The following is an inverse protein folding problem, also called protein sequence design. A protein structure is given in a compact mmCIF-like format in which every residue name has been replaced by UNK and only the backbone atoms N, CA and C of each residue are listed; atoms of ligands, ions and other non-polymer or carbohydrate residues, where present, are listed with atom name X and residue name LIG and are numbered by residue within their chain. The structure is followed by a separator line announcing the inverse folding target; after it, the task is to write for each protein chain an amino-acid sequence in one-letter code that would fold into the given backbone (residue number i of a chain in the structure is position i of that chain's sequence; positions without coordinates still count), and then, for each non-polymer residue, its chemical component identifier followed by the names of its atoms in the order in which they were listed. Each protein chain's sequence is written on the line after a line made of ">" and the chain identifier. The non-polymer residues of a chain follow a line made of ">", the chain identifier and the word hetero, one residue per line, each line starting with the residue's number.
data_IF_645345844136
#
_entry.id   IF_645345844136
#
_cell.length_a   1.000
_cell.length_b   1.000
_cell.length_c   1.000
_cell.angle_alpha   90.00
_cell.angle_beta   90.00
_cell.angle_gamma   90.00
#
_symmetry.space_group_name_H-M   'P 1'
#
loop_
_entity.id
_entity.type
_entity.pdbx_description
1 polymer ?
#
# COMPACT_ATOMS: atom_id res chain seq x y z
N UNK A 1 12.99 -8.01 0.74
CA UNK A 1 12.85 -7.01 0.09
C UNK A 1 10.77 -6.94 0.30
N UNK A 2 10.36 -6.65 1.26
CA UNK A 2 8.38 -6.70 0.88
C UNK A 2 7.97 -5.89 -0.08
N UNK A 3 8.48 -4.72 -0.78
CA UNK A 3 7.82 -4.17 -1.81
C UNK A 3 8.82 -4.92 -3.35
N UNK A 4 9.36 -5.41 -3.67
CA UNK A 4 10.02 -7.16 -4.54
C UNK A 4 8.53 -7.30 -4.29
N UNK A 5 7.91 -7.93 -3.52
CA UNK A 5 6.82 -9.30 -3.27
C UNK A 5 5.52 -8.61 -3.96
N UNK A 6 5.39 -7.00 -3.38
CA UNK A 6 4.06 -6.35 -3.98
C UNK A 6 4.46 -6.25 -5.42
N UNK A 7 5.52 -6.01 -6.29
CA UNK A 7 5.71 -6.08 -7.79
C UNK A 7 6.19 -7.04 -8.15
N UNK A 8 6.25 -8.02 -7.58
CA UNK A 8 5.72 -9.52 -8.15
C UNK A 8 4.08 -9.81 -8.48
N UNK A 9 3.62 -9.51 -7.43
CA UNK A 9 2.12 -9.63 -7.43
C UNK A 9 1.17 -8.64 -8.22
N UNK A 10 1.77 -6.96 -8.50
CA UNK A 10 1.29 -6.22 -9.20
C UNK A 10 1.33 -6.47 -10.32
N UNK A 11 2.87 -7.08 -11.34
CA UNK A 11 3.17 -7.22 -12.42
C UNK A 11 2.30 -8.14 -13.38
N UNK A 12 1.71 -9.37 -13.02
CA UNK A 12 0.16 -9.93 -13.59
C UNK A 12 -0.96 -9.13 -13.85
N UNK A 13 -1.52 -8.30 -13.21
CA UNK A 13 -2.42 -7.43 -13.17
C UNK A 13 -2.80 -6.27 -14.50
N UNK A 14 -3.44 -6.83 -15.30
CA UNK A 14 -4.14 -5.98 -16.57
C UNK A 14 -3.93 -4.45 -16.69
N UNK A 15 -4.66 -4.28 -15.25
CA UNK A 15 -4.74 -3.10 -14.80
C UNK A 15 -4.05 -1.85 -14.39
N UNK A 16 -2.69 -2.29 -14.25
CA UNK A 16 -1.99 -1.85 -13.30
C UNK A 16 -0.82 -1.21 -14.90
N UNK A 17 0.32 -0.12 -14.43
CA UNK A 17 1.12 0.26 -15.37
C UNK A 17 2.31 0.78 -14.54
N UNK A 18 3.47 0.83 -14.73
CA UNK A 18 4.74 1.55 -14.00
C UNK A 18 4.89 1.19 -12.99
N UNK A 19 5.05 -0.02 -12.16
CA UNK A 19 5.45 -0.45 -11.38
C UNK A 19 6.95 0.07 -11.01
N UNK A 20 7.46 0.54 -10.30
CA UNK A 20 9.10 1.18 -9.92
C UNK A 20 9.26 0.72 -8.42
N UNK A 21 10.23 0.41 -7.88
CA UNK A 21 10.82 0.17 -6.32
C UNK A 21 11.58 1.37 -6.21
N UNK A 22 10.96 1.99 -4.95
CA UNK A 22 11.40 3.35 -4.78
C UNK A 22 12.35 2.67 -3.62
N UNK A 23 12.23 1.67 -2.71
CA UNK A 23 13.38 1.27 -1.88
C UNK A 23 12.95 -0.04 -1.68
N UNK A 24 13.25 -0.53 -0.09
CA UNK A 24 13.48 -1.68 0.66
C UNK A 24 11.81 -2.25 0.56
N UNK A 25 10.81 -0.77 0.97
CA UNK A 25 9.73 -1.28 1.56
C UNK A 25 8.92 0.01 1.00
N UNK A 26 9.48 0.90 -0.40
CA UNK A 26 8.42 1.55 -0.91
C UNK A 26 8.53 1.04 -2.49
N UNK A 27 7.62 1.54 -2.94
CA UNK A 27 7.01 1.09 -4.65
C UNK A 27 5.96 1.95 -4.89
N UNK A 28 6.25 2.08 -6.54
CA UNK A 28 5.18 3.08 -6.93
C UNK A 28 4.08 2.42 -8.16
N UNK A 29 3.45 2.42 -8.42
CA UNK A 29 2.48 2.35 -9.96
C UNK A 29 1.63 3.13 -9.71
N UNK A 30 0.86 2.83 -11.25
CA UNK A 30 -0.32 4.04 -11.76
C UNK A 30 -1.40 2.32 -12.34
N UNK A 31 -2.67 3.41 -11.80
CA UNK A 31 -3.73 2.35 -12.95
C UNK A 31 -3.75 2.58 -14.62
N UNK A 32 -4.04 1.72 -15.64
CA UNK A 32 -4.15 2.16 -16.43
C UNK A 32 -5.42 3.40 -16.71
N UNK A 33 -6.64 3.08 -16.01
CA UNK A 33 -7.29 3.78 -16.23
C UNK A 33 -7.32 4.97 -15.34
N UNK A 34 -6.41 5.57 -14.95
CA UNK A 34 -6.17 6.71 -13.91
C UNK A 34 -4.63 7.25 -13.80
N UNK A 35 -4.83 8.57 -14.41
CA UNK A 35 -3.53 8.84 -14.12
C UNK A 35 -2.76 8.93 -12.84
N UNK A 36 -3.69 8.68 -11.50
CA UNK A 36 -3.03 8.88 -10.51
C UNK A 36 -2.05 7.85 -9.86
N UNK A 37 -0.98 8.59 -9.46
CA UNK A 37 0.19 7.62 -8.82
C UNK A 37 0.00 7.27 -7.55
N UNK A 38 0.05 6.26 -7.21
CA UNK A 38 0.12 5.36 -6.09
C UNK A 38 1.77 4.93 -5.91
N UNK A 39 1.46 5.68 -4.18
CA UNK A 39 2.70 5.33 -3.38
C UNK A 39 2.98 4.38 -2.45
N UNK A 40 3.21 2.86 -2.56
CA UNK A 40 2.74 2.41 -1.37
C UNK A 40 4.14 2.09 -0.13
N UNK A 41 3.80 2.16 0.65
CA UNK A 41 4.44 1.39 1.89
C UNK A 41 4.13 0.26 2.23
N UNK A 42 5.13 -0.31 2.31
CA UNK A 42 4.65 -2.08 2.60
C UNK A 42 5.70 -1.75 3.84
N UNK A 43 5.15 -2.63 5.29
CA UNK A 43 4.97 -2.69 6.21
C UNK A 43 6.71 -4.18 6.21
N UNK A 44 7.80 -3.55 6.95
CA UNK A 44 8.72 -4.74 7.43
C UNK A 44 8.53 -5.33 8.53
N UNK A 45 9.28 -6.88 8.81
CA UNK A 45 8.70 -7.65 9.91
C UNK A 45 8.72 -6.95 11.30
N UNK A 46 9.80 -6.23 11.05
CA UNK A 46 9.96 -5.08 12.78
C UNK A 46 8.20 -4.34 12.74
N UNK A 47 7.65 -4.22 11.70
CA UNK A 47 6.26 -3.64 11.97
C UNK A 47 5.48 -4.47 11.88
N UNK A 48 5.23 -5.81 12.28
CA UNK A 48 3.94 -6.73 12.45
C UNK A 48 2.40 -6.03 12.39
N UNK A 49 2.70 -4.98 13.33
CA UNK A 49 1.58 -4.13 13.42
C UNK A 49 1.84 -2.92 12.63
N UNK A 50 0.87 -2.85 11.67
CA UNK A 50 0.18 -1.22 11.73
C UNK A 50 -0.15 -0.55 12.34
N UNK A 51 0.14 0.14 13.20
CA UNK A 51 -0.47 0.81 14.31
C UNK A 51 -0.39 2.44 13.86
N UNK A 52 -0.59 3.49 14.81
CA UNK A 52 -0.68 4.88 14.18
C UNK A 52 0.80 5.10 13.77
N UNK A 53 1.95 4.89 14.45
CA UNK A 53 3.19 5.30 14.50
C UNK A 53 3.61 4.78 13.01
N UNK A 54 3.46 3.86 12.76
CA UNK A 54 3.35 3.15 11.12
C UNK A 54 2.75 3.99 9.78
N UNK A 55 1.78 4.15 10.22
CA UNK A 55 0.55 5.03 9.66
C UNK A 55 1.64 6.67 9.34
N UNK A 56 1.77 7.38 10.19
CA UNK A 56 2.28 8.36 10.60
C UNK A 56 3.71 7.93 9.43
N UNK A 57 4.80 7.29 10.04
CA UNK A 57 6.01 7.16 9.82
C UNK A 57 5.41 6.83 7.33
N UNK A 58 4.69 6.04 7.46
CA UNK A 58 4.36 5.99 6.14
C UNK A 58 4.10 7.49 5.09
N UNK A 59 3.45 8.45 5.88
CA UNK A 59 2.83 9.53 5.17
C UNK A 59 4.21 10.40 5.40
N UNK A 60 4.91 10.49 6.21
CA UNK A 60 6.15 10.80 6.13
C UNK A 60 7.31 10.56 5.17
N UNK A 61 6.90 9.26 4.85
CA UNK A 61 7.83 8.64 3.75
C UNK A 61 7.28 9.43 1.92
N UNK A 62 6.65 9.72 2.58
CA UNK A 62 5.35 10.57 0.70
C UNK A 62 4.24 9.39 0.55
N UNK A 63 3.76 8.15 1.05
CA UNK A 63 3.02 7.07 0.93
C UNK A 63 1.88 7.69 0.87
N UNK A 64 0.99 7.62 0.17
CA UNK A 64 -0.33 7.52 -0.07
C UNK A 64 -1.31 6.12 -0.21
N UNK A 65 -0.53 5.06 0.49
CA UNK A 65 -1.20 4.10 0.25
C UNK A 65 -0.34 3.06 0.96
N UNK A 66 -0.41 1.69 2.27
CA UNK A 66 -0.21 1.15 3.46
C UNK A 66 -0.83 -0.32 2.79
N UNK A 67 0.09 -0.93 2.27
CA UNK A 67 -0.43 -2.67 1.94
C UNK A 67 0.32 -3.59 3.21
N UNK A 68 -0.36 -4.22 3.43
CA UNK A 68 0.11 -5.20 4.85
C UNK A 68 -0.21 -6.43 4.12
N UNK A 69 0.92 -7.10 4.44
CA UNK A 69 0.53 -8.38 3.89
C UNK A 69 0.18 -9.41 4.73
N UNK A 70 0.24 -10.63 4.29
CA UNK A 70 -0.85 -11.56 5.41
C UNK A 70 0.01 -11.91 6.98
N UNK A 71 1.28 -11.89 6.96
CA UNK A 71 2.17 -12.07 7.52
C UNK A 71 1.82 -10.56 9.16
N UNK A 72 1.46 -9.38 8.53
CA UNK A 72 0.76 -8.80 8.93
C UNK A 72 -0.30 -8.18 9.56
N UNK A 73 -0.74 -7.72 10.87
CA UNK A 73 -2.08 -6.84 10.89
C UNK A 73 -2.39 -5.50 11.32
N UNK A 74 -3.60 -4.57 10.54
CA UNK A 74 -3.35 -3.49 10.62
C UNK A 74 -4.58 -3.24 11.92
N UNK A 75 -3.99 -2.58 13.24
CA UNK A 75 -4.34 -2.37 14.23
C UNK A 75 -5.87 -1.14 14.20
N UNK A 76 -6.58 -0.92 15.15
CA UNK A 76 -8.07 -0.17 14.98
C UNK A 76 -7.34 0.98 15.20
N UNK A 77 -5.94 1.65 15.86
CA UNK A 77 -5.01 3.01 15.38
C UNK A 77 -4.80 3.25 14.55
N UNK A 78 -4.14 2.33 13.63
CA UNK A 78 -4.04 2.10 12.13
C UNK A 78 -4.87 2.98 11.38
N UNK A 79 -6.09 1.99 11.33
CA UNK A 79 -6.83 3.01 10.28
C UNK A 79 -7.81 4.19 10.65
N UNK A 80 -7.84 4.57 12.34
CA UNK A 80 -8.48 5.90 12.54
C UNK A 80 -6.80 6.28 12.12
N UNK A 81 -6.23 6.35 12.41
CA UNK A 81 -4.95 7.54 11.58
C UNK A 81 -4.86 7.97 10.29
N UNK A 82 -5.01 7.04 9.50
CA UNK A 82 -5.58 6.94 8.18
C UNK A 82 -6.72 8.15 7.57
N UNK A 83 -7.69 7.49 8.31
CA UNK A 83 -9.11 7.87 7.69
C UNK A 83 -8.85 9.28 8.44
N UNK A 84 -8.58 10.13 9.71
CA UNK A 84 -8.56 11.48 10.24
C UNK A 84 -7.84 11.63 9.55
N UNK A 85 -6.77 11.82 8.43
CA UNK A 85 -5.92 12.59 8.01
C UNK A 85 -6.44 12.55 6.08
N UNK A 86 -7.24 11.46 5.79
CA UNK A 86 -7.45 11.61 3.99
C UNK A 86 -6.16 11.56 3.14
N UNK A 87 -5.21 11.68 4.06
CA UNK A 87 -4.03 11.67 3.19
C UNK A 87 -3.27 9.93 2.57
N UNK A 88 -4.09 9.03 3.19
CA UNK A 88 -3.29 7.55 3.01
C UNK A 88 -4.61 6.77 3.15
N UNK A 89 -4.63 5.82 2.44
CA UNK A 89 -5.48 4.74 2.16
C UNK A 89 -4.49 2.93 3.33
N UNK A 90 -5.00 2.22 3.71
CA UNK A 90 -4.37 1.02 4.44
C UNK A 90 -5.21 0.11 4.25
N UNK A 91 -4.93 -0.91 3.51
CA UNK A 91 -5.91 -2.13 3.16
C UNK A 91 -4.68 -3.60 3.29
N UNK A 92 -5.70 -4.43 3.72
CA UNK A 92 -4.97 -6.06 3.86
C UNK A 92 -4.85 -5.92 2.64
N UNK A 93 -3.40 -6.72 1.90
CA UNK A 93 -3.24 -7.57 0.53
C UNK A 93 -4.31 -7.68 -0.08
N UNK A 94 -4.66 -8.85 0.84
CA UNK A 94 -6.14 -9.60 -0.02
C UNK A 94 -7.39 -8.52 -0.95
N UNK A 95 -7.78 -7.05 0.37
CA UNK A 95 -8.69 -6.25 -0.09
C UNK A 95 -7.95 -5.67 -1.43
N UNK A 96 -6.88 -5.15 -0.86
CA UNK A 96 -6.17 -4.69 -1.99
C UNK A 96 -6.05 -5.07 -3.79
N UNK A 97 -5.81 -5.97 -3.75
CA UNK A 97 -5.57 -7.02 -4.85
C UNK A 97 -7.59 -6.91 -5.16
N UNK A 98 -8.17 -7.15 -4.38
CA UNK A 98 -9.53 -7.29 -4.91
C UNK A 98 -10.56 -6.22 -5.50
N UNK A 99 -10.08 -5.19 -4.93
CA UNK A 99 -10.14 -3.52 -5.12
C UNK A 99 -9.80 -3.06 -6.55
N UNK A 100 -8.47 -3.57 -6.91
CA UNK A 100 -7.66 -3.09 -8.19
C UNK A 100 -8.43 -4.23 -9.36
N UNK A 101 -8.70 -5.70 -8.89
CA UNK A 101 -9.56 -5.96 -9.99
C UNK A 101 -10.86 -5.89 -10.66
N UNK A 102 -11.77 -5.26 -9.49
CA UNK A 102 -12.57 -4.84 -10.01
C UNK A 102 -12.63 -3.13 -10.15
N UNK A 103 -11.60 -2.78 -10.61
CA UNK A 103 -11.17 -1.06 -10.77
C UNK A 103 -12.08 -0.08 -9.77
N UNK A 104 -11.94 -1.03 -8.21
CA UNK A 104 -12.76 -0.01 -7.40
C UNK A 104 -11.72 1.43 -6.71
N UNK A 105 -12.16 2.33 -6.66
CA UNK A 105 -11.50 3.45 -5.61
C UNK A 105 -10.69 3.08 -5.08
N UNK A 106 -9.52 3.23 -4.66
CA UNK A 106 -8.24 2.99 -3.97
C UNK A 106 -7.98 4.07 -2.44
#
# INVERSE_FOLDING_TARGET
>A
MPAKYIKEVLADKQNISEVEIISEFMLSFSLKSSSKKYTIYTPMSSEYLVSSDVVTKAIEKGANLVICEPWCQITGEGYKTAENGQKISVYPLKTFIRKIMKNEEL
#
